data_IF_008522640923
#
_entry.id   IF_008522640923
#
_cell.length_a   1.000
_cell.length_b   1.000
_cell.length_c   1.000
_cell.angle_alpha   90.00
_cell.angle_beta   90.00
_cell.angle_gamma   90.00
#
_symmetry.space_group_name_H-M   'P 1'
#
loop_
_entity.id
_entity.type
_entity.pdbx_description
1 polymer ?
#
# COMPACT_ATOMS: atom_id res chain seq x y z
N UNK A 1 5.68 -17.37 1.04
CA UNK A 1 4.85 -16.46 1.16
C UNK A 1 4.59 -15.31 -0.03
N UNK A 2 6.29 -15.00 -0.02
CA UNK A 2 6.32 -13.60 -0.73
C UNK A 2 6.43 -14.09 -2.50
N UNK A 3 6.56 -15.33 -2.76
CA UNK A 3 6.88 -15.75 -3.72
C UNK A 3 5.25 -15.72 -4.58
N UNK A 4 3.71 -16.15 -3.75
CA UNK A 4 2.80 -16.50 -4.43
C UNK A 4 2.00 -14.67 -4.17
N UNK A 5 2.80 -13.65 -3.29
CA UNK A 5 1.94 -12.04 -3.68
C UNK A 5 3.03 -11.81 -4.51
N UNK A 6 3.92 -11.87 -5.36
CA UNK A 6 4.47 -12.04 -6.27
C UNK A 6 4.27 -12.05 -7.69
N UNK A 7 3.66 -13.75 -7.76
CA UNK A 7 2.93 -14.20 -8.81
C UNK A 7 1.48 -13.52 -8.87
N UNK A 8 0.70 -13.18 -7.79
CA UNK A 8 -0.39 -11.77 -7.25
C UNK A 8 -0.36 -10.84 -7.94
N UNK A 9 1.11 -10.62 -8.45
CA UNK A 9 1.24 -8.52 -8.64
C UNK A 9 0.62 -7.73 -7.09
N UNK A 10 0.73 -8.48 -5.81
CA UNK A 10 0.26 -7.88 -4.67
C UNK A 10 1.61 -6.89 -4.04
N UNK A 11 3.01 -8.35 -4.26
CA UNK A 11 4.27 -8.07 -3.60
C UNK A 11 4.85 -7.43 -5.23
N UNK A 12 6.85 -7.14 -5.13
CA UNK A 12 7.12 -6.97 -6.23
C UNK A 12 8.56 -6.11 -5.63
N UNK A 13 9.60 -6.42 -6.52
CA UNK A 13 10.90 -6.29 -5.81
C UNK A 13 10.99 -4.95 -6.53
N UNK A 14 11.78 -4.02 -6.19
CA UNK A 14 11.99 -2.83 -7.23
C UNK A 14 13.51 -2.83 -6.95
N UNK A 15 14.13 -2.27 -8.13
CA UNK A 15 16.15 -2.12 -8.00
C UNK A 15 16.21 -0.83 -8.92
N UNK A 16 16.84 -0.07 -8.33
CA UNK A 16 16.99 1.23 -8.81
C UNK A 16 19.20 0.98 -8.69
N UNK A 17 20.08 2.01 -9.75
CA UNK A 17 21.06 2.07 -9.44
C UNK A 17 21.31 3.72 -9.28
N UNK A 18 21.91 4.53 -8.52
CA UNK A 18 21.94 6.07 -9.26
C UNK A 18 23.61 6.62 -9.32
N UNK A 19 23.97 7.38 -9.67
CA UNK A 19 25.05 7.82 -9.85
C UNK A 19 25.43 8.83 -8.76
N UNK A 20 25.47 8.62 -7.28
CA UNK A 20 25.41 9.65 -6.33
C UNK A 20 25.69 8.26 -4.99
N UNK A 21 25.91 9.60 -3.99
CA UNK A 21 26.78 9.57 -3.03
C UNK A 21 25.60 8.96 -2.41
N UNK A 22 25.79 7.59 -1.52
CA UNK A 22 24.53 7.51 -0.13
C UNK A 22 24.32 8.26 0.88
N UNK A 23 25.27 9.22 1.01
CA UNK A 23 25.38 10.06 1.97
C UNK A 23 24.48 11.38 1.63
N UNK A 24 24.58 11.86 0.25
CA UNK A 24 24.23 13.14 -0.69
C UNK A 24 22.24 12.36 -0.42
N UNK A 25 22.20 11.44 -0.82
CA UNK A 25 20.96 10.96 -1.41
C UNK A 25 20.18 10.66 -0.25
N UNK A 26 20.91 10.14 1.39
CA UNK A 26 20.03 9.77 2.19
C UNK A 26 19.83 11.28 2.74
N UNK A 27 20.46 12.20 2.92
CA UNK A 27 20.26 13.73 2.90
C UNK A 27 18.77 14.54 2.62
N UNK A 28 18.62 13.71 1.06
CA UNK A 28 17.91 14.21 0.02
C UNK A 28 16.54 13.62 0.71
N UNK A 29 16.94 12.12 0.73
CA UNK A 29 15.41 11.97 0.65
C UNK A 29 15.05 11.44 2.36
N UNK A 30 15.78 11.50 3.12
CA UNK A 30 15.22 12.10 4.54
C UNK A 30 14.46 13.28 4.68
N UNK A 31 14.73 14.65 4.09
CA UNK A 31 14.12 15.82 3.81
C UNK A 31 12.90 15.90 3.04
N UNK A 32 13.13 14.58 2.20
CA UNK A 32 11.62 14.22 1.80
C UNK A 32 10.38 13.84 1.80
N UNK A 33 11.02 12.90 3.17
CA UNK A 33 10.16 12.09 3.54
C UNK A 33 9.77 12.35 5.31
N UNK A 34 8.31 12.76 5.17
CA UNK A 34 7.99 12.98 6.64
C UNK A 34 7.86 11.98 7.68
N UNK A 35 8.75 11.81 9.09
CA UNK A 35 8.63 10.93 10.07
C UNK A 35 7.13 10.65 10.53
N UNK A 36 6.79 9.43 10.28
CA UNK A 36 5.55 8.54 10.85
C UNK A 36 5.36 6.94 10.75
N UNK A 37 4.40 6.67 10.97
CA UNK A 37 3.97 5.32 10.79
C UNK A 37 3.67 4.99 9.49
N UNK A 38 4.08 3.40 8.98
CA UNK A 38 3.78 2.66 7.83
C UNK A 38 2.38 1.81 8.16
N UNK A 39 2.07 1.85 8.90
CA UNK A 39 0.82 1.07 9.51
C UNK A 39 -0.53 1.92 9.26
N UNK A 40 -1.65 1.16 8.60
CA UNK A 40 -2.84 1.69 8.55
C UNK A 40 -3.38 2.21 9.77
N UNK A 41 -3.17 2.45 10.56
CA UNK A 41 -3.67 2.80 11.87
C UNK A 41 -2.99 3.60 12.84
N UNK A 42 -2.04 3.61 11.46
CA UNK A 42 -1.20 5.21 12.14
C UNK A 42 -2.39 6.84 11.82
N UNK A 43 -2.93 6.78 13.14
CA UNK A 43 -3.25 8.10 13.29
C UNK A 43 -4.85 8.57 12.00
N UNK A 44 -6.20 8.47 12.59
CA UNK A 44 -6.76 8.87 11.93
C UNK A 44 -7.13 10.51 12.04
N UNK A 45 -5.99 10.97 12.80
CA UNK A 45 -5.68 12.21 12.30
C UNK A 45 -4.39 12.78 11.80
N UNK A 46 -3.51 12.07 11.37
CA UNK A 46 -1.76 11.96 10.45
C UNK A 46 -2.64 13.03 8.80
N UNK A 47 -3.67 12.86 8.48
CA UNK A 47 -4.83 12.96 7.64
C UNK A 47 -4.83 14.78 7.31
N UNK A 48 -4.80 14.87 8.56
CA UNK A 48 -4.92 16.55 8.90
C UNK A 48 -3.27 17.39 9.08
N UNK A 49 -2.80 16.30 9.08
CA UNK A 49 -1.46 17.14 8.88
C UNK A 49 -1.22 17.57 7.90
N UNK A 50 -1.24 19.04 7.71
CA UNK A 50 -0.65 19.29 6.27
C UNK A 50 0.83 19.60 6.11
N UNK A 51 1.09 18.42 5.01
CA UNK A 51 2.43 18.61 4.68
C UNK A 51 2.91 18.49 3.22
N UNK A 52 4.45 18.96 3.08
CA UNK A 52 4.40 19.62 1.38
C UNK A 52 4.87 18.06 0.72
N UNK A 53 5.32 16.95 1.52
CA UNK A 53 5.98 15.86 1.52
C UNK A 53 4.89 14.78 1.07
N UNK A 54 5.57 14.17 0.30
CA UNK A 54 4.26 13.05 -0.32
C UNK A 54 4.38 11.99 0.06
N UNK A 55 5.44 11.19 0.78
CA UNK A 55 5.66 10.08 1.89
C UNK A 55 5.91 10.55 3.36
N UNK A 56 5.03 9.44 4.14
CA UNK A 56 5.81 9.45 5.26
C UNK A 56 5.90 7.84 5.92
N UNK A 57 7.39 7.88 6.74
CA UNK A 57 7.48 6.63 7.26
C UNK A 57 8.75 6.84 7.96
N UNK A 58 9.97 5.92 7.83
CA UNK A 58 11.17 5.64 8.26
C UNK A 58 12.20 5.58 7.66
N UNK A 59 13.29 6.48 7.48
CA UNK A 59 14.67 5.99 6.61
C UNK A 59 15.67 6.27 8.18
N UNK A 60 16.35 4.72 7.74
CA UNK A 60 17.23 4.83 8.84
C UNK A 60 18.74 4.94 7.68
N UNK A 61 20.15 4.28 7.94
CA UNK A 61 21.17 4.69 7.31
C UNK A 61 21.38 3.74 6.37
N UNK A 62 20.71 2.18 6.33
CA UNK A 62 20.65 1.18 5.51
C UNK A 62 19.54 0.85 5.21
N UNK A 63 18.44 1.39 5.41
CA UNK A 63 17.20 0.54 4.96
C UNK A 63 16.17 1.64 4.92
N UNK A 64 14.88 1.95 4.52
CA UNK A 64 13.85 2.86 5.05
C UNK A 64 12.46 1.78 4.97
N UNK A 65 11.48 2.40 5.01
CA UNK A 65 10.45 1.73 5.36
C UNK A 65 9.07 3.29 5.06
N UNK A 66 8.56 3.15 4.12
CA UNK A 66 7.73 4.80 3.58
C UNK A 66 6.85 4.18 2.64
N UNK A 67 5.23 4.66 3.11
CA UNK A 67 4.23 4.89 2.61
C UNK A 67 3.90 6.19 1.94
N UNK A 68 2.71 6.18 1.06
CA UNK A 68 2.50 7.52 0.46
C UNK A 68 1.48 7.99 1.22
N UNK A 69 1.29 9.56 1.69
CA UNK A 69 0.89 10.66 2.38
C UNK A 69 -0.89 10.36 2.02
N UNK A 70 -2.01 9.79 3.05
CA UNK A 70 -3.18 10.23 2.31
C UNK A 70 -3.83 11.61 2.69
N UNK A 71 -3.97 11.80 1.53
CA UNK A 71 -4.89 13.62 1.87
C UNK A 71 -5.95 13.16 1.61
N UNK A 72 -6.91 13.96 2.33
CA UNK A 72 -8.84 13.86 2.05
C UNK A 72 -8.74 14.50 0.35
N UNK A 73 -9.61 14.12 -0.36
CA UNK A 73 -10.11 14.14 -1.44
C UNK A 73 -9.03 13.48 -2.34
N UNK A 74 -8.24 12.84 -2.01
CA UNK A 74 -6.99 11.76 -3.38
C UNK A 74 -8.26 10.61 -3.18
N UNK A 75 -8.69 10.85 -4.53
CA UNK A 75 -9.32 9.29 -5.56
C UNK A 75 -9.07 8.03 -5.38
N UNK A 76 -7.39 8.36 -5.53
CA UNK A 76 -6.44 7.10 -5.22
C UNK A 76 -6.31 6.88 -3.82
N UNK A 77 -6.78 5.17 -3.18
CA UNK A 77 -6.21 4.53 -2.60
C UNK A 77 -4.72 4.09 -2.65
N UNK A 78 -3.85 4.85 -1.77
CA UNK A 78 -2.20 3.93 -2.30
C UNK A 78 -2.11 3.31 -0.76
N UNK A 79 -1.93 2.18 -0.79
CA UNK A 79 -1.51 1.32 0.26
C UNK A 79 -0.41 0.51 -0.09
N UNK A 80 0.21 0.70 -0.92
CA UNK A 80 1.34 0.46 -1.13
C UNK A 80 2.21 0.68 -0.01
N UNK A 81 3.41 0.01 0.72
CA UNK A 81 4.78 0.08 1.29
C UNK A 81 5.98 -0.47 0.90
N UNK A 82 6.95 0.34 0.54
CA UNK A 82 8.17 0.19 0.62
C UNK A 82 8.91 0.19 1.41
N UNK A 83 9.54 -0.90 1.47
CA UNK A 83 10.89 -1.51 2.65
C UNK A 83 11.78 -1.76 1.61
N UNK A 84 12.97 -0.74 1.59
CA UNK A 84 14.11 -1.09 1.34
C UNK A 84 15.39 -0.90 1.84
N UNK A 85 16.08 -1.09 1.44
CA UNK A 85 17.88 -0.92 1.21
C UNK A 85 18.82 -0.46 0.17
N UNK A 86 19.76 0.25 1.16
CA UNK A 86 20.90 1.32 0.50
C UNK A 86 21.82 0.40 0.77
N UNK A 87 22.67 0.23 -0.98
CA UNK A 87 24.06 0.01 -0.80
C UNK A 87 25.34 0.80 -1.42
N UNK A 88 26.44 0.69 -1.03
CA UNK A 88 27.44 1.20 -2.16
C UNK A 88 27.93 0.05 -3.02
N UNK A 89 28.12 1.12 -3.81
CA UNK A 89 28.98 -0.26 -5.00
C UNK A 89 29.70 0.65 -6.32
N UNK A 90 30.85 0.55 -6.40
CA UNK A 90 31.61 1.26 -7.32
C UNK A 90 30.79 2.65 -7.85
N UNK A 91 30.92 3.89 -6.37
CA UNK A 91 30.51 5.44 -6.33
C UNK A 91 29.09 5.22 -7.17
N UNK A 92 28.25 4.51 -7.10
CA UNK A 92 26.92 3.95 -7.04
C UNK A 92 25.97 3.76 -5.98
N UNK A 93 24.97 4.33 -6.12
CA UNK A 93 24.04 3.83 -4.37
C UNK A 93 23.19 2.75 -5.50
N UNK A 94 22.92 1.62 -4.86
CA UNK A 94 21.83 0.61 -5.26
C UNK A 94 21.03 1.01 -4.31
N UNK A 95 19.54 0.84 -4.41
CA UNK A 95 18.09 0.79 -4.11
C UNK A 95 17.91 -0.49 -4.36
N UNK A 96 17.42 -1.26 -3.06
CA UNK A 96 16.62 -2.49 -3.20
C UNK A 96 15.32 -2.37 -2.35
N UNK A 97 14.33 -2.33 -2.98
CA UNK A 97 13.17 -2.27 -2.11
C UNK A 97 11.67 -3.13 -2.70
N UNK A 98 11.29 -3.86 -1.45
CA UNK A 98 10.26 -4.98 -1.79
C UNK A 98 9.18 -3.84 -1.50
N UNK A 99 7.87 -3.26 -2.62
CA UNK A 99 6.74 -2.81 -2.50
C UNK A 99 5.74 -3.84 -2.23
N UNK A 100 5.06 -3.89 -1.32
CA UNK A 100 3.77 -4.37 -0.78
C UNK A 100 2.33 -3.49 -0.49
N UNK A 101 1.30 -4.08 -0.99
CA UNK A 101 0.18 -3.73 -0.79
C UNK A 101 -0.60 -4.37 0.09
N UNK A 102 -0.43 -5.82 0.46
CA UNK A 102 -1.32 -7.02 1.00
C UNK A 102 -1.12 -6.14 2.51
N UNK A 103 -0.49 -6.13 3.32
CA UNK A 103 -0.81 -6.00 4.99
C UNK A 103 -1.98 -5.05 5.40
N UNK A 104 -1.54 -4.19 4.38
CA UNK A 104 -2.28 -2.54 5.02
C UNK A 104 -3.89 -3.48 4.21
N UNK A 105 -4.17 -3.67 3.19
CA UNK A 105 -5.68 -3.87 2.91
C UNK A 105 -6.00 -4.69 3.69
N UNK A 106 -5.28 -5.76 3.96
CA UNK A 106 -6.07 -6.97 4.02
C UNK A 106 -6.72 -6.83 5.96
N UNK A 107 -5.92 -5.95 6.76
CA UNK A 107 -6.68 -5.71 8.12
C UNK A 107 -7.91 -4.81 7.45
N UNK A 108 -7.94 -4.07 7.11
CA UNK A 108 -8.74 -2.97 7.15
C UNK A 108 -10.37 -3.85 6.01
N UNK A 109 -9.90 -4.57 5.84
CA UNK A 109 -11.14 -5.42 4.37
C UNK A 109 -11.46 -6.47 5.51
N UNK A 110 -10.81 -7.40 6.38
CA UNK A 110 -11.15 -8.46 6.98
C UNK A 110 -12.17 -7.98 7.88
N UNK A 111 -12.10 -7.08 8.48
CA UNK A 111 -12.79 -6.37 9.16
C UNK A 111 -14.43 -5.88 9.11
N UNK A 112 -14.65 -5.68 7.81
CA UNK A 112 -15.74 -5.35 6.40
C UNK A 112 -15.87 -6.88 6.05
N UNK A 113 -15.39 -7.51 5.91
CA UNK A 113 -15.29 -8.94 5.66
C UNK A 113 -16.31 -9.61 6.83
N UNK A 114 -15.81 -9.27 8.09
CA UNK A 114 -16.30 -10.45 9.04
C UNK A 114 -17.63 -9.43 10.15
N UNK A 115 -17.76 -8.07 9.47
CA UNK A 115 -18.68 -7.56 9.92
C UNK A 115 -20.37 -7.41 9.00
N UNK A 116 -19.84 -7.83 7.55
CA UNK A 116 -20.83 -8.48 6.94
C UNK A 116 -21.38 -9.40 6.68
N UNK A 117 -20.61 -10.46 7.04
CA UNK A 117 -21.13 -11.96 7.51
C UNK A 117 -21.42 -11.92 8.95
N UNK A 118 -21.51 -11.45 9.71
CA UNK A 118 -22.31 -11.38 11.33
C UNK A 118 -23.16 -11.06 10.89
N UNK A 119 -23.98 -10.04 9.81
CA UNK A 119 -24.97 -9.04 9.84
C UNK A 119 -25.96 -10.36 9.07
N UNK A 120 -25.19 -11.19 7.71
CA UNK A 120 -25.95 -12.05 7.41
C UNK A 120 -26.26 -13.52 8.11
N UNK A 121 -25.47 -13.90 9.15
CA UNK A 121 -25.69 -14.99 10.13
C UNK A 121 -26.59 -14.75 11.09
N UNK A 122 -26.66 -13.53 11.60
CA UNK A 122 -27.62 -12.80 12.39
C UNK A 122 -29.09 -12.76 12.13
N UNK A 123 -28.88 -12.44 10.57
CA UNK A 123 -30.27 -12.26 9.53
C UNK A 123 -30.98 -13.34 9.43
N UNK A 124 -30.46 -14.59 9.01
CA UNK A 124 -30.64 -15.63 8.89
C UNK A 124 -31.48 -16.35 8.91
N UNK A 125 -31.64 -16.67 10.79
CA UNK A 125 -32.75 -17.18 12.20
C UNK A 125 -34.31 -16.48 11.78
N UNK A 126 -34.52 -15.24 11.23
CA UNK A 126 -35.70 -14.25 11.24
C UNK A 126 -35.60 -13.63 9.75
N UNK A 127 -35.70 -14.77 8.71
CA UNK A 127 -35.70 -14.56 7.85
C UNK A 127 -37.17 -15.61 7.57
N UNK A 128 -38.05 -15.00 7.52
CA UNK A 128 -39.42 -16.43 7.27
C UNK A 128 -39.50 -17.11 6.64
N UNK A 129 -40.07 -18.26 6.33
CA UNK A 129 -40.38 -19.43 5.46
C UNK A 129 -40.62 -18.95 3.71
N UNK A 130 -40.27 -17.63 3.47
CA UNK A 130 -40.78 -17.07 2.23
C UNK A 130 -40.08 -17.43 1.24
N UNK A 131 -40.04 -18.64 0.38
CA UNK A 131 -39.69 -19.54 -0.19
C UNK A 131 -39.53 -18.65 -1.61
N UNK A 132 -39.54 -17.83 -1.96
CA UNK A 132 -39.53 -16.79 -2.98
C UNK A 132 -38.08 -15.60 -2.20
N UNK A 133 -37.67 -15.16 -1.19
CA UNK A 133 -36.85 -14.34 -0.90
C UNK A 133 -35.53 -15.35 -1.20
N UNK A 134 -35.60 -16.21 -1.35
CA UNK A 134 -34.60 -17.06 -0.60
C UNK A 134 -33.76 -17.53 -2.48
N UNK A 135 -34.32 -17.12 -3.04
CA UNK A 135 -34.24 -17.74 -4.83
C UNK A 135 -32.77 -16.37 -5.28
N UNK A 136 -33.33 -15.61 -4.91
CA UNK A 136 -32.00 -13.90 -5.24
C UNK A 136 -30.89 -14.00 -3.91
N UNK A 137 -30.75 -14.64 -2.83
CA UNK A 137 -29.67 -14.51 -1.99
C UNK A 137 -28.96 -15.33 -2.35
N UNK A 138 -29.08 -16.68 -3.07
CA UNK A 138 -27.62 -17.64 -3.94
C UNK A 138 -27.02 -16.26 -4.75
N UNK A 139 -27.42 -16.00 -5.79
CA UNK A 139 -26.76 -15.44 -7.17
C UNK A 139 -26.03 -14.14 -6.49
N UNK A 140 -26.93 -12.81 -5.31
CA UNK A 140 -26.56 -11.77 -4.53
C UNK A 140 -24.90 -12.00 -3.72
N UNK A 141 -24.78 -13.64 -3.15
CA UNK A 141 -23.86 -14.00 -2.46
C UNK A 141 -22.73 -14.11 -3.04
N UNK A 142 -22.77 -14.76 -4.23
CA UNK A 142 -21.91 -15.01 -5.32
C UNK A 142 -20.82 -13.69 -6.09
N UNK A 143 -22.63 -12.53 -6.50
CA UNK A 143 -21.90 -11.59 -6.95
C UNK A 143 -21.26 -10.42 -5.44
N UNK A 144 -21.53 -10.62 -4.22
CA UNK A 144 -20.82 -9.97 -3.32
C UNK A 144 -19.37 -10.53 -2.80
N UNK A 145 -19.38 -11.98 -3.03
CA UNK A 145 -18.35 -12.52 -3.34
C UNK A 145 -17.02 -12.42 -4.24
N UNK A 146 -17.55 -11.67 -5.50
CA UNK A 146 -16.75 -11.23 -6.33
C UNK A 146 -16.34 -10.31 -6.60
N UNK A 147 -17.23 -9.33 -5.95
CA UNK A 147 -16.89 -8.12 -4.98
C UNK A 147 -15.67 -7.95 -4.17
N UNK A 148 -16.17 -8.71 -3.54
CA UNK A 148 -15.37 -8.18 -2.38
C UNK A 148 -13.94 -9.13 -2.37
N UNK A 149 -13.40 -9.71 -3.46
CA UNK A 149 -12.35 -10.41 -3.24
C UNK A 149 -12.02 -9.60 -4.40
N UNK A 150 -12.50 -9.19 -5.54
CA UNK A 150 -12.03 -8.35 -6.84
C UNK A 150 -11.40 -7.20 -6.32
N UNK A 151 -12.12 -6.37 -5.85
CA UNK A 151 -11.85 -4.90 -5.52
C UNK A 151 -11.17 -4.93 -5.01
N UNK A 152 -11.04 -5.38 -3.55
CA UNK A 152 -9.23 -4.85 -3.07
C UNK A 152 -8.35 -5.38 -3.72
N UNK A 153 -8.51 -6.91 -4.70
CA UNK A 153 -7.33 -6.92 -5.25
C UNK A 153 -6.83 -5.94 -6.31
N UNK A 154 -7.91 -5.71 -7.13
CA UNK A 154 -7.63 -4.74 -8.29
C UNK A 154 -6.87 -3.61 -7.41
N UNK A 155 -7.27 -2.90 -6.38
CA UNK A 155 -7.02 -1.65 -5.61
C UNK A 155 -5.18 -2.09 -5.60
N UNK A 156 -5.04 -3.25 -4.67
CA UNK A 156 -3.59 -3.61 -4.40
C UNK A 156 -2.32 -3.80 -5.11
N UNK A 157 -3.36 -4.60 -6.19
CA UNK A 157 -2.60 -4.08 -7.57
C UNK A 157 -1.96 -2.87 -8.51
N UNK A 158 -3.11 -1.97 -8.15
CA UNK A 158 -2.64 -0.74 -8.94
C UNK A 158 -1.77 -0.06 -8.07
N UNK A 159 -1.91 -0.21 -6.53
CA UNK A 159 -1.84 0.61 -5.24
C UNK A 159 -0.03 0.18 -5.72
N UNK A 160 0.32 -1.05 -5.82
CA UNK A 160 2.04 -1.62 -5.85
C UNK A 160 2.41 -1.32 -7.49
N UNK A 161 1.65 -0.99 -8.00
CA UNK A 161 2.07 -0.75 -10.03
C UNK A 161 2.56 1.12 -9.58
N UNK A 162 1.29 1.49 -9.13
CA UNK A 162 1.70 2.92 -8.93
C UNK A 162 3.29 3.47 -7.88
N UNK A 163 3.07 2.45 -6.57
CA UNK A 163 4.15 3.05 -5.76
C UNK A 163 5.78 3.08 -6.81
N UNK A 164 5.78 1.97 -7.31
CA UNK A 164 6.77 1.67 -8.23
C UNK A 164 7.27 2.42 -9.17
N UNK A 165 6.16 2.74 -9.74
CA UNK A 165 6.60 4.62 -10.49
C UNK A 165 6.59 5.48 -10.25
N UNK A 166 6.40 6.04 -8.99
CA UNK A 166 6.27 7.02 -8.08
C UNK A 166 7.39 7.03 -7.92
N UNK A 167 8.38 6.07 -7.19
CA UNK A 167 9.53 5.77 -6.46
C UNK A 167 10.62 6.47 -7.34
N UNK A 168 10.54 4.94 -8.65
CA UNK A 168 11.47 5.51 -9.88
C UNK A 168 11.22 7.02 -10.65
N UNK A 169 10.38 7.68 -10.57
CA UNK A 169 10.74 8.80 -10.97
C UNK A 169 11.07 9.96 -9.49
N UNK A 170 11.00 9.66 -8.59
CA UNK A 170 11.07 10.45 -7.48
C UNK A 170 12.88 10.40 -7.35
N UNK A 171 13.23 9.49 -6.98
CA UNK A 171 14.46 8.98 -7.28
C UNK A 171 15.45 9.24 -7.77
N UNK A 172 14.68 9.27 -9.10
CA UNK A 172 15.33 9.90 -9.79
C UNK A 172 15.64 11.25 -10.38
N UNK A 173 14.30 12.31 -10.17
CA UNK A 173 14.32 13.53 -9.81
C UNK A 173 15.26 13.88 -8.90
N UNK A 174 15.50 13.44 -7.47
CA UNK A 174 16.19 13.77 -6.29
C UNK A 174 17.69 13.56 -6.80
N UNK A 175 17.95 13.09 -7.55
CA UNK A 175 19.24 13.07 -8.15
C UNK A 175 20.22 13.66 -9.23
N UNK A 176 19.02 14.42 -9.82
CA UNK A 176 19.24 15.48 -10.51
C UNK A 176 19.05 16.96 -10.51
N UNK A 177 18.43 17.25 -8.95
CA UNK A 177 18.72 18.29 -7.75
C UNK A 177 20.30 18.22 -7.08
N UNK A 178 20.85 16.84 -7.33
CA UNK A 178 22.18 16.24 -6.64
C UNK A 178 23.69 17.44 -7.31
N UNK A 179 22.80 16.98 -8.61
CA UNK A 179 24.06 16.56 -9.81
C UNK A 179 24.33 18.34 -10.06
#
# INVERSE_FOLDING_TARGET
MNEFLIKLKLAQNFRTELKVSKSEFLKAFKASVDPGSTSLNAGPFDIFKASKNDYVGRINDNNFKIKKRRRFFDGNLDLAVATGKFFEKNDHLVIEAEISSFRSMFIGYGILIILFYLVLLVSFPFSGDDSNENRFMFPFLILHGLFMLGVPYILMRNSTKRMIRDLEKDFYYMTKDLN
#
